data_IF_239841697118
#
_entry.id   IF_239841697118
#
_cell.length_a   1.000
_cell.length_b   1.000
_cell.length_c   1.000
_cell.angle_alpha   90.00
_cell.angle_beta   90.00
_cell.angle_gamma   90.00
#
_symmetry.space_group_name_H-M   'P 1'
#
loop_
_entity.id
_entity.type
_entity.pdbx_description
1 polymer ?
#
# COMPACT_ATOMS: atom_id res chain seq x y z
N UNK A 1 -15.05 11.28 -2.38
CA UNK A 1 -15.61 10.05 -3.35
C UNK A 1 -15.98 9.14 -1.79
N UNK A 2 -16.54 8.63 -1.61
CA UNK A 2 -16.86 7.42 -0.81
C UNK A 2 -17.09 6.26 -1.83
N UNK A 3 -15.58 5.69 -1.84
CA UNK A 3 -15.41 4.35 -2.28
C UNK A 3 -16.48 3.25 -1.63
N UNK A 4 -16.75 2.33 -2.96
CA UNK A 4 -17.57 1.65 -2.94
C UNK A 4 -17.04 0.51 -1.84
N UNK A 5 -17.07 0.27 -0.80
CA UNK A 5 -16.47 -0.88 0.39
C UNK A 5 -17.47 -1.89 0.45
N UNK A 6 -18.47 -2.14 -0.41
CA UNK A 6 -18.92 -3.76 -0.87
C UNK A 6 -19.01 -3.97 -2.15
N UNK A 7 -18.04 -3.49 -3.20
CA UNK A 7 -17.83 -4.20 -4.07
C UNK A 7 -17.04 -5.30 -4.22
N UNK A 8 -16.43 -5.85 -3.33
CA UNK A 8 -15.51 -7.21 -3.60
C UNK A 8 -15.41 -7.44 -1.98
N UNK A 9 -15.04 -8.95 -2.10
CA UNK A 9 -14.39 -9.36 -0.65
C UNK A 9 -13.48 -10.30 -1.25
N UNK A 10 -12.11 -10.30 -0.74
CA UNK A 10 -10.85 -10.91 -0.63
C UNK A 10 -10.59 -11.70 0.41
N UNK A 11 -9.86 -12.92 -0.34
CA UNK A 11 -9.68 -13.73 1.05
C UNK A 11 -8.53 -14.35 0.25
N UNK A 12 -7.52 -14.47 1.38
CA UNK A 12 -6.07 -14.47 0.83
C UNK A 12 -5.79 -16.06 1.61
N UNK A 13 -5.05 -16.93 1.10
CA UNK A 13 -4.92 -18.17 1.09
C UNK A 13 -3.66 -18.72 2.37
N UNK A 14 -3.48 -19.36 3.34
CA UNK A 14 -2.22 -19.61 4.30
C UNK A 14 -1.30 -20.37 3.29
N UNK A 15 -1.87 -21.52 2.82
CA UNK A 15 -1.02 -22.50 2.14
C UNK A 15 -1.14 -22.24 0.67
N UNK A 16 0.05 -22.66 -0.24
CA UNK A 16 0.26 -22.42 -1.42
C UNK A 16 -1.27 -23.18 -2.50
N UNK A 17 -2.10 -22.48 -3.00
CA UNK A 17 -2.76 -23.40 -3.94
C UNK A 17 -2.65 -23.01 -5.00
N UNK A 18 -2.38 -24.82 -5.74
CA UNK A 18 -2.90 -24.75 -7.07
C UNK A 18 -4.16 -24.64 -7.61
N UNK A 19 -3.83 -24.01 -8.72
CA UNK A 19 -5.17 -23.73 -9.90
C UNK A 19 -6.01 -24.62 -9.92
N UNK A 20 -5.25 -26.07 -9.98
CA UNK A 20 -6.30 -27.26 -10.30
C UNK A 20 -7.02 -27.02 -8.99
N UNK A 21 -6.30 -27.24 -7.54
CA UNK A 21 -7.29 -27.83 -6.53
C UNK A 21 -8.36 -26.75 -6.29
N UNK A 22 -8.48 -25.21 -7.22
CA UNK A 22 -9.68 -24.29 -6.72
C UNK A 22 -10.48 -24.65 -8.04
N UNK A 23 -10.22 -25.02 -8.90
CA UNK A 23 -11.26 -25.30 -9.93
C UNK A 23 -11.89 -26.44 -10.26
N UNK A 24 -11.12 -27.68 -9.11
CA UNK A 24 -12.03 -29.14 -8.81
C UNK A 24 -12.83 -28.33 -7.60
N UNK A 25 -12.38 -27.05 -6.47
CA UNK A 25 -13.59 -26.86 -5.95
C UNK A 25 -14.47 -26.68 -6.08
N UNK A 26 -14.60 -25.35 -7.22
CA UNK A 26 -15.27 -24.48 -7.99
C UNK A 26 -16.34 -25.90 -8.48
N UNK A 27 -15.58 -26.38 -9.58
CA UNK A 27 -16.70 -27.20 -10.29
C UNK A 27 -17.78 -28.02 -9.29
N UNK A 28 -17.14 -28.54 -7.97
CA UNK A 28 -17.46 -29.27 -7.16
C UNK A 28 -19.03 -28.41 -5.94
N UNK A 29 -18.89 -27.21 -6.11
CA UNK A 29 -19.49 -26.08 -6.10
C UNK A 29 -20.87 -25.63 -6.81
N UNK A 30 -20.69 -26.26 -8.37
CA UNK A 30 -21.59 -25.99 -9.62
C UNK A 30 -21.20 -25.06 -9.77
N UNK A 31 -19.85 -24.12 -9.76
CA UNK A 31 -19.88 -22.51 -10.50
C UNK A 31 -19.13 -22.90 -12.00
N UNK A 32 -19.31 -22.18 -13.06
CA UNK A 32 -18.70 -22.15 -14.49
C UNK A 32 -17.54 -21.26 -14.55
N UNK A 33 -16.40 -22.07 -15.06
CA UNK A 33 -15.91 -21.54 -15.56
C UNK A 33 -15.92 -20.37 -16.55
N UNK A 34 -15.76 -19.00 -16.40
CA UNK A 34 -15.87 -17.82 -16.99
C UNK A 34 -15.02 -17.29 -18.00
N UNK A 35 -13.17 -17.89 -17.68
CA UNK A 35 -12.51 -17.57 -18.55
C UNK A 35 -11.14 -16.58 -17.47
N UNK A 36 -10.23 -15.99 -18.17
CA UNK A 36 -9.54 -15.56 -17.48
C UNK A 36 -8.99 -14.25 -17.77
N UNK A 37 -8.71 -13.45 -16.89
CA UNK A 37 -7.91 -11.89 -16.60
C UNK A 37 -6.58 -11.90 -16.80
N UNK A 38 -5.40 -11.16 -17.62
CA UNK A 38 -4.36 -10.95 -17.74
C UNK A 38 -4.55 -9.55 -17.28
N UNK A 39 -4.04 -9.04 -16.06
CA UNK A 39 -3.21 -8.17 -15.46
C UNK A 39 -1.76 -8.31 -15.36
N UNK A 40 -0.95 -7.02 -16.14
CA UNK A 40 0.78 -7.19 -16.05
C UNK A 40 1.28 -7.28 -14.78
N UNK A 41 0.48 -6.79 -14.08
CA UNK A 41 1.22 -6.56 -12.19
C UNK A 41 0.58 -7.56 -11.81
N UNK A 42 -0.33 -7.93 -11.76
CA UNK A 42 -1.56 -8.78 -10.59
C UNK A 42 -1.00 -10.57 -11.52
N UNK A 43 -0.58 -10.65 -12.40
CA UNK A 43 -0.72 -11.84 -13.22
C UNK A 43 -1.87 -12.44 -13.63
N UNK A 44 -2.11 -13.46 -14.31
CA UNK A 44 -3.51 -14.03 -14.58
C UNK A 44 -4.12 -14.23 -13.32
N UNK A 45 -5.43 -14.09 -13.65
CA UNK A 45 -6.61 -14.69 -12.54
C UNK A 45 -7.60 -15.06 -13.34
N UNK A 46 -8.07 -16.05 -12.91
CA UNK A 46 -8.73 -17.35 -13.08
C UNK A 46 -10.54 -16.46 -12.49
N UNK A 47 -11.47 -16.86 -13.43
CA UNK A 47 -12.97 -16.14 -13.26
C UNK A 47 -13.84 -17.88 -13.27
N UNK A 48 -14.87 -17.64 -12.36
CA UNK A 48 -15.93 -18.03 -12.55
C UNK A 48 -17.11 -17.55 -11.93
N UNK A 49 -18.34 -18.03 -11.90
CA UNK A 49 -19.21 -17.53 -11.95
C UNK A 49 -20.39 -18.51 -10.74
N UNK A 50 -21.19 -17.99 -10.05
CA UNK A 50 -21.92 -18.75 -9.01
C UNK A 50 -23.17 -18.90 -9.68
N UNK A 51 -24.15 -20.32 -9.35
CA UNK A 51 -25.82 -19.95 -9.63
C UNK A 51 -26.15 -18.61 -9.41
N UNK A 52 -25.99 -17.80 -7.88
CA UNK A 52 -26.53 -17.16 -7.41
C UNK A 52 -26.05 -16.05 -7.46
N UNK A 53 -25.43 -15.67 -9.21
CA UNK A 53 -24.18 -14.56 -9.70
C UNK A 53 -23.57 -13.88 -9.12
N UNK A 54 -22.95 -14.48 -8.09
CA UNK A 54 -21.64 -14.37 -7.80
C UNK A 54 -20.48 -14.33 -8.69
N UNK A 55 -19.66 -13.94 -8.65
CA UNK A 55 -17.90 -13.72 -9.72
C UNK A 55 -17.10 -13.97 -8.80
N UNK A 56 -16.27 -14.96 -9.22
CA UNK A 56 -15.02 -15.46 -8.51
C UNK A 56 -14.20 -15.69 -9.28
N UNK A 57 -12.80 -14.50 -8.98
CA UNK A 57 -11.36 -14.51 -9.56
C UNK A 57 -10.42 -14.73 -8.53
N UNK A 58 -10.05 -16.00 -8.44
CA UNK A 58 -8.45 -16.95 -8.12
C UNK A 58 -7.43 -15.79 -9.00
N UNK A 59 -6.77 -15.68 -7.84
CA UNK A 59 -5.27 -14.80 -8.72
C UNK A 59 -4.42 -16.33 -7.97
N UNK A 60 -3.39 -17.07 -8.69
CA UNK A 60 -2.62 -17.88 -7.85
C UNK A 60 -1.61 -16.82 -7.33
N UNK A 61 -0.95 -17.31 -6.29
CA UNK A 61 0.12 -16.85 -5.39
C UNK A 61 1.51 -17.05 -6.58
N UNK A 62 2.54 -16.11 -6.38
CA UNK A 62 3.94 -16.13 -6.78
C UNK A 62 5.00 -15.57 -5.88
N UNK A 63 6.27 -15.43 -5.91
CA UNK A 63 7.52 -15.21 -5.19
C UNK A 63 7.16 -13.82 -4.07
N UNK A 64 6.28 -13.01 -4.27
CA UNK A 64 5.75 -11.54 -3.59
C UNK A 64 4.51 -11.57 -3.22
N UNK A 65 3.57 -12.55 -3.74
CA UNK A 65 2.22 -12.51 -3.25
C UNK A 65 1.56 -13.76 -3.09
N UNK A 66 1.16 -14.08 -2.00
CA UNK A 66 -0.08 -15.21 -1.98
C UNK A 66 -1.28 -15.70 -2.47
N UNK A 67 -1.22 -16.69 -2.92
CA UNK A 67 -2.83 -17.22 -3.68
C UNK A 67 -3.97 -16.19 -2.98
N UNK A 68 -5.18 -15.98 -3.81
CA UNK A 68 -6.22 -15.55 -3.03
C UNK A 68 -6.96 -15.44 -3.78
N UNK A 69 -8.76 -15.32 -3.91
CA UNK A 69 -9.78 -15.22 -4.20
C UNK A 69 -10.44 -13.97 -4.16
N UNK A 70 -10.86 -13.26 -4.97
CA UNK A 70 -11.84 -12.47 -4.91
C UNK A 70 -12.85 -12.39 -5.20
N UNK A 71 -14.04 -11.96 -4.85
CA UNK A 71 -15.54 -12.73 -4.52
C UNK A 71 -15.87 -10.97 -4.92
N UNK A 72 -16.77 -11.02 -5.90
CA UNK A 72 -17.45 -9.99 -6.42
C UNK A 72 -19.15 -10.12 -7.07
N UNK A 73 -19.88 -9.26 -7.84
CA UNK A 73 -20.66 -9.01 -9.27
C UNK A 73 -21.11 -8.37 -9.51
N UNK A 74 -21.86 -8.36 -10.39
CA UNK A 74 -22.10 -6.93 -11.43
C UNK A 74 -23.44 -6.15 -10.29
N UNK A 75 -24.14 -6.59 -9.79
CA UNK A 75 -25.20 -5.83 -8.68
C UNK A 75 -24.96 -6.03 -7.44
N UNK A 76 -23.51 -5.44 -6.88
CA UNK A 76 -22.99 -6.49 -5.43
C UNK A 76 -23.90 -5.46 -4.72
N UNK A 77 -24.92 -4.33 -4.62
CA UNK A 77 -25.37 -3.71 -3.29
C UNK A 77 -26.86 -4.89 -3.65
N UNK A 78 -27.48 -5.76 -4.62
CA UNK A 78 -28.32 -6.70 -4.84
C UNK A 78 -27.65 -7.97 -4.47
N UNK A 79 -27.15 -8.73 -4.74
CA UNK A 79 -25.90 -9.86 -4.62
C UNK A 79 -25.03 -10.13 -3.18
N UNK A 80 -25.40 -9.43 -2.56
CA UNK A 80 -24.47 -9.38 -0.79
C UNK A 80 -24.65 -10.60 -0.40
N UNK A 81 -25.66 -11.36 -0.75
CA UNK A 81 -25.85 -12.58 -0.09
C UNK A 81 -25.15 -13.56 -0.85
N UNK A 82 -25.13 -13.87 -2.10
CA UNK A 82 -24.57 -14.85 -3.23
C UNK A 82 -22.89 -14.62 -2.90
N UNK A 83 -22.50 -13.33 -2.65
CA UNK A 83 -20.86 -13.21 -2.56
C UNK A 83 -20.49 -13.75 -1.12
N UNK A 84 -21.25 -13.95 0.00
CA UNK A 84 -21.54 -13.80 1.06
C UNK A 84 -20.96 -15.57 1.26
N UNK A 85 -21.98 -16.27 0.28
CA UNK A 85 -22.37 -17.62 0.46
C UNK A 85 -20.88 -17.89 -0.17
N UNK A 86 -20.56 -17.46 -1.19
CA UNK A 86 -19.73 -17.56 -2.00
C UNK A 86 -18.28 -17.69 -0.98
N UNK A 87 -18.18 -16.49 -0.48
CA UNK A 87 -17.00 -16.49 0.56
C UNK A 87 -16.93 -17.11 1.50
N UNK A 88 -18.35 -17.81 2.50
CA UNK A 88 -18.07 -19.02 3.14
C UNK A 88 -17.63 -19.96 2.65
N UNK A 89 -17.99 -20.66 1.37
CA UNK A 89 -17.76 -21.80 0.87
C UNK A 89 -16.25 -21.72 0.86
N UNK A 90 -15.46 -20.83 0.55
CA UNK A 90 -14.23 -20.87 0.16
C UNK A 90 -13.50 -21.12 1.51
N UNK A 91 -14.16 -20.07 2.51
CA UNK A 91 -13.64 -20.14 3.43
C UNK A 91 -13.44 -21.34 4.55
N UNK A 92 -14.88 -22.38 4.23
CA UNK A 92 -14.79 -23.66 4.99
C UNK A 92 -13.84 -24.74 4.34
N UNK A 93 -13.66 -24.41 2.97
CA UNK A 93 -12.85 -25.25 2.42
C UNK A 93 -11.34 -24.94 2.60
N UNK A 94 -11.19 -23.81 2.39
CA UNK A 94 -9.57 -23.56 2.55
C UNK A 94 -8.69 -22.54 3.69
N UNK A 95 -7.95 -23.01 4.48
CA UNK A 95 -7.21 -21.91 5.20
C UNK A 95 -7.03 -20.96 4.98
N UNK A 96 -7.42 -19.98 5.44
CA UNK A 96 -7.40 -18.65 5.01
C UNK A 96 -6.72 -17.27 5.85
N UNK A 97 -5.88 -16.75 5.64
CA UNK A 97 -5.74 -15.94 6.70
C UNK A 97 -6.52 -14.62 6.98
N UNK A 98 -6.16 -14.27 8.42
CA UNK A 98 -7.06 -13.28 9.20
C UNK A 98 -6.20 -12.18 8.72
N UNK A 99 -6.81 -10.79 9.07
CA UNK A 99 -5.72 -9.65 9.09
C UNK A 99 -5.48 -9.68 10.35
N UNK A 100 -5.26 -10.01 11.35
CA UNK A 100 -4.80 -10.26 12.62
C UNK A 100 -3.57 -11.18 12.27
N UNK A 101 -4.16 -12.38 12.01
CA UNK A 101 -2.92 -13.24 12.00
C UNK A 101 -1.81 -12.73 10.83
N UNK A 102 -2.02 -11.88 9.76
CA UNK A 102 -0.95 -11.88 8.89
C UNK A 102 0.03 -10.40 9.07
N UNK A 103 -1.00 -9.35 10.01
CA UNK A 103 0.08 -8.23 10.99
C UNK A 103 0.65 -8.91 11.89
N UNK A 104 0.47 -10.16 12.88
CA UNK A 104 0.98 -10.90 13.54
C UNK A 104 2.21 -11.32 12.92
N UNK A 105 2.18 -11.90 12.08
CA UNK A 105 3.19 -12.87 10.88
C UNK A 105 3.96 -11.53 10.72
N UNK A 106 3.98 -10.19 10.31
CA UNK A 106 4.37 -9.37 9.30
C UNK A 106 5.50 -8.86 10.44
N UNK A 107 5.45 -8.40 11.32
CA UNK A 107 6.37 -8.18 12.84
C UNK A 107 7.38 -9.55 12.84
N UNK A 108 7.32 -11.04 12.16
CA UNK A 108 8.36 -11.86 12.77
C UNK A 108 9.06 -12.20 11.64
N UNK A 109 8.69 -11.53 10.72
CA UNK A 109 9.00 -12.06 9.41
C UNK A 109 9.79 -10.89 8.64
N UNK A 110 10.99 -11.50 7.90
CA UNK A 110 11.74 -10.20 6.95
C UNK A 110 11.94 -11.31 5.08
N UNK A 111 12.46 -10.29 4.53
CA UNK A 111 13.02 -10.68 3.22
C UNK A 111 11.48 -11.22 2.31
N UNK A 112 11.39 -11.95 1.66
CA UNK A 112 10.45 -12.49 0.57
C UNK A 112 9.18 -12.85 1.53
N UNK A 113 9.63 -14.04 2.63
CA UNK A 113 8.59 -14.22 3.30
C UNK A 113 7.52 -13.02 4.27
N UNK A 114 8.18 -11.74 4.41
CA UNK A 114 7.86 -10.48 5.03
C UNK A 114 6.79 -9.88 2.96
N UNK A 115 7.51 -10.31 2.32
CA UNK A 115 6.69 -9.73 1.10
C UNK A 115 5.59 -10.54 0.92
N UNK A 116 5.17 -11.82 0.65
CA UNK A 116 4.20 -13.05 0.89
C UNK A 116 3.22 -12.27 2.33
N UNK A 117 3.50 -12.54 3.23
CA UNK A 117 2.39 -11.81 4.42
C UNK A 117 2.22 -10.68 4.64
N UNK A 118 2.61 -9.45 3.77
CA UNK A 118 2.29 -7.97 3.28
C UNK A 118 1.33 -7.83 2.47
N UNK A 119 1.47 -8.88 1.19
CA UNK A 119 0.66 -9.26 0.62
C UNK A 119 -0.90 -9.99 1.17
N UNK A 120 -0.44 -11.10 1.81
CA UNK A 120 -2.21 -11.49 2.44
C UNK A 120 -2.88 -10.57 3.18
N UNK A 121 -1.73 -9.75 4.27
CA UNK A 121 -2.77 -8.61 5.09
C UNK A 121 -3.05 -7.63 4.71
N UNK A 122 -2.68 -7.44 2.85
CA UNK A 122 -3.59 -6.02 2.00
C UNK A 122 -5.01 -7.09 1.48
N UNK A 123 -4.55 -8.12 0.73
CA UNK A 123 -5.25 -9.22 0.53
C UNK A 123 -7.05 -9.46 1.62
N UNK A 124 -6.44 -9.35 2.70
CA UNK A 124 -7.22 -10.28 3.96
C UNK A 124 -8.43 -8.74 4.60
N UNK A 125 -7.68 -7.79 3.87
CA UNK A 125 -7.92 -6.05 4.37
C UNK A 125 -8.56 -5.56 3.26
N UNK A 126 -9.93 -5.93 2.86
CA UNK A 126 -10.54 -5.36 0.79
C UNK A 126 -10.80 -3.89 1.32
N UNK A 127 -11.71 -3.67 2.62
CA UNK A 127 -12.66 -2.93 2.62
C UNK A 127 -12.61 -1.94 3.57
N UNK A 128 -12.16 -1.78 4.75
CA UNK A 128 -12.04 -0.67 5.64
C UNK A 128 -10.20 -0.63 5.67
N UNK A 129 -10.20 0.66 5.67
CA UNK A 129 -9.11 1.38 5.91
C UNK A 129 -8.63 0.73 7.29
N UNK A 130 -7.43 -0.02 7.40
CA UNK A 130 -6.58 -0.74 8.24
C UNK A 130 -5.54 0.08 8.58
N UNK A 131 -5.33 0.77 9.43
CA UNK A 131 -4.10 1.98 10.07
C UNK A 131 -2.64 0.80 10.09
N UNK A 132 -3.34 -0.13 11.13
CA UNK A 132 -1.55 -1.01 10.85
C UNK A 132 -1.25 -1.73 9.53
N UNK A 133 -2.24 -2.30 8.95
CA UNK A 133 -1.72 -2.64 7.41
C UNK A 133 -1.21 -1.35 6.54
N UNK A 134 -2.02 -0.09 6.36
CA UNK A 134 -1.51 0.98 5.49
C UNK A 134 -0.17 1.64 6.24
N UNK A 135 -0.02 1.22 7.61
CA UNK A 135 1.40 1.85 8.31
C UNK A 135 2.51 1.07 7.55
N UNK A 136 1.80 -0.67 7.95
CA UNK A 136 3.08 -1.85 7.14
C UNK A 136 3.34 -1.43 5.52
N UNK A 137 2.31 -1.41 4.89
CA UNK A 137 2.72 -0.91 3.52
C UNK A 137 3.64 0.24 3.21
N UNK A 138 3.17 1.43 3.44
CA UNK A 138 4.21 2.42 3.69
C UNK A 138 5.25 2.53 4.37
N UNK A 139 5.36 1.83 5.01
CA UNK A 139 7.11 1.30 5.77
C UNK A 139 8.00 0.24 4.80
N UNK A 140 7.18 -0.41 3.84
CA UNK A 140 7.37 -1.43 3.11
C UNK A 140 7.71 -1.06 1.57
N UNK A 141 6.97 0.22 1.18
CA UNK A 141 7.48 0.90 0.25
C UNK A 141 8.90 1.49 0.24
N UNK A 142 9.64 1.65 1.13
CA UNK A 142 10.66 2.11 1.34
C UNK A 142 11.98 1.15 1.77
N UNK A 143 10.98 -0.39 1.93
CA UNK A 143 12.51 -1.44 2.45
C UNK A 143 13.45 -1.68 1.46
N UNK A 144 14.59 -1.27 1.74
CA UNK A 144 15.72 -1.94 1.50
C UNK A 144 15.81 -3.01 0.49
N UNK A 145 15.11 -3.98 0.19
CA UNK A 145 14.70 -5.66 -0.27
C UNK A 145 13.82 -5.51 -1.40
N UNK A 146 14.37 -5.16 -2.51
CA UNK A 146 13.22 -5.09 -3.55
C UNK A 146 11.98 -6.19 -3.72
N UNK A 147 12.26 -7.12 -3.40
CA UNK A 147 10.92 -8.42 -3.54
C UNK A 147 9.53 -7.56 -2.44
N UNK A 148 10.16 -6.97 -0.92
CA UNK A 148 9.63 -6.28 -0.15
C UNK A 148 8.62 -4.93 -0.96
N UNK A 149 9.27 -4.06 -1.19
CA UNK A 149 8.81 -3.19 -2.24
C UNK A 149 8.12 -3.39 -3.32
N UNK A 150 7.97 -4.57 -4.53
CA UNK A 150 7.14 -4.44 -5.31
C UNK A 150 5.79 -5.28 -4.53
N UNK A 151 5.82 -6.65 -3.11
CA UNK A 151 4.80 -6.09 -2.81
C UNK A 151 3.61 -5.31 -2.09
N UNK A 152 4.82 -4.38 -1.37
CA UNK A 152 4.28 -3.17 -1.12
C UNK A 152 3.36 -2.59 -2.28
N UNK A 153 3.80 -2.15 -3.37
CA UNK A 153 3.22 -1.84 -4.82
C UNK A 153 1.84 -2.60 -4.72
N UNK A 154 1.84 -4.02 -4.87
CA UNK A 154 0.39 -5.08 -4.78
C UNK A 154 -0.14 -4.89 -4.02
N UNK A 155 0.47 -4.49 -2.50
CA UNK A 155 -0.69 -4.34 -1.52
C UNK A 155 -1.34 -2.81 -1.77
N UNK A 156 -1.08 -2.09 -2.44
CA UNK A 156 -1.34 -0.58 -2.63
C UNK A 156 -2.49 -0.84 -3.72
N UNK A 157 -2.11 -1.91 -4.74
CA UNK A 157 -2.73 -1.97 -5.24
C UNK A 157 -3.87 -2.76 -5.50
N UNK A 158 -4.30 -3.57 -4.23
CA UNK A 158 -4.84 -4.56 -3.49
C UNK A 158 -6.23 -3.73 -2.90
N UNK A 159 -5.88 -2.94 -2.15
CA UNK A 159 -6.18 -1.90 -1.37
C UNK A 159 -6.82 -0.80 -1.53
N UNK A 160 -6.78 -0.23 -2.52
CA UNK A 160 -6.39 1.46 -3.20
C UNK A 160 -7.23 2.44 -2.33
N UNK A 161 -6.18 1.99 -1.08
CA UNK A 161 -6.88 3.08 -0.22
C UNK A 161 -5.77 4.63 -0.12
N UNK A 162 -7.26 5.35 -0.55
CA UNK A 162 -6.77 7.05 -0.67
C UNK A 162 -5.46 7.48 0.07
N UNK A 163 -5.69 7.17 1.38
CA UNK A 163 -4.33 7.24 2.22
C UNK A 163 -2.82 6.93 2.16
N UNK A 164 -2.94 5.92 0.47
CA UNK A 164 -2.09 5.68 0.40
C UNK A 164 -1.20 6.47 -0.68
N UNK A 165 -2.23 7.31 -1.67
CA UNK A 165 -1.77 7.74 -2.38
C UNK A 165 -0.09 8.59 -2.35
N UNK A 166 -0.22 9.35 -1.49
CA UNK A 166 0.85 10.08 -0.89
C UNK A 166 2.19 9.52 -0.71
N UNK A 167 2.31 8.37 0.48
CA UNK A 167 3.37 7.39 0.26
C UNK A 167 3.86 7.00 -1.20
N UNK A 168 2.71 6.57 -1.96
CA UNK A 168 3.04 5.81 -3.32
C UNK A 168 3.53 6.90 -4.00
N UNK A 169 3.50 7.95 -4.09
CA UNK A 169 4.00 9.23 -4.99
C UNK A 169 5.63 9.57 -5.03
N UNK A 170 6.02 9.72 -3.30
CA UNK A 170 7.03 9.34 -2.82
C UNK A 170 7.43 8.52 -3.17
N UNK A 171 7.32 7.53 -3.14
CA UNK A 171 7.93 6.53 -3.37
C UNK A 171 8.40 6.31 -5.05
N UNK A 172 7.41 6.25 -6.10
CA UNK A 172 7.56 6.44 -7.38
C UNK A 172 8.64 7.55 -7.82
N UNK A 173 8.76 8.67 -7.09
CA UNK A 173 10.40 9.58 -7.33
C UNK A 173 11.67 8.86 -6.69
N UNK A 174 11.68 7.95 -5.96
CA UNK A 174 12.72 8.13 -4.45
C UNK A 174 13.02 6.29 -5.64
N UNK A 175 12.26 5.94 -6.07
CA UNK A 175 13.02 3.88 -6.44
C UNK A 175 13.93 3.87 -7.47
N UNK A 176 14.91 3.70 -7.25
CA UNK A 176 15.83 2.95 -8.32
C UNK A 176 15.64 2.25 -9.09
N UNK A 177 15.16 1.33 -8.73
CA UNK A 177 14.51 0.12 -9.66
C UNK A 177 13.66 1.15 -11.01
N UNK A 178 14.01 1.53 -12.32
CA UNK A 178 13.46 1.78 -13.36
C UNK A 178 11.64 1.10 -13.35
N UNK A 179 11.41 -0.10 -13.45
CA UNK A 179 10.33 -0.66 -13.41
C UNK A 179 9.83 -0.53 -12.28
N UNK A 180 9.92 -1.05 -10.92
CA UNK A 180 9.43 -0.69 -9.60
C UNK A 180 8.76 0.62 -9.69
N UNK A 181 9.54 2.04 -10.26
CA UNK A 181 9.58 3.34 -9.83
C UNK A 181 7.95 3.63 -11.23
N UNK A 182 8.14 3.04 -12.72
CA UNK A 182 6.89 2.68 -13.50
C UNK A 182 5.99 2.14 -13.01
N UNK A 183 6.12 1.70 -12.64
CA UNK A 183 4.34 0.40 -11.93
C UNK A 183 4.13 1.90 -10.67
N UNK A 184 4.93 1.76 -9.80
CA UNK A 184 4.34 2.81 -8.47
C UNK A 184 3.74 4.18 -9.41
N UNK A 185 4.34 4.47 -10.88
CA UNK A 185 3.28 6.08 -11.17
C UNK A 185 2.34 5.92 -12.12
N UNK A 186 2.54 4.54 -12.82
CA UNK A 186 1.46 4.27 -13.25
C UNK A 186 0.26 4.33 -12.08
N UNK A 187 0.30 2.73 -11.21
CA UNK A 187 -0.40 2.42 -10.47
C UNK A 187 -0.85 4.29 -9.35
N UNK A 188 -0.31 5.14 -9.52
CA UNK A 188 -0.52 6.65 -8.67
C UNK A 188 -1.52 7.31 -9.71
N UNK A 189 -1.57 7.20 -11.19
CA UNK A 189 -2.55 7.75 -12.23
C UNK A 189 -3.92 6.82 -12.61
N UNK A 190 -3.50 5.43 -12.02
CA UNK A 190 -4.65 4.77 -12.49
C UNK A 190 -5.67 4.74 -10.80
N UNK A 191 -5.16 4.92 -9.65
CA UNK A 191 -6.06 4.77 -8.64
C UNK A 191 -6.24 5.88 -8.00
N UNK A 192 -5.76 7.14 -8.49
CA UNK A 192 -5.56 8.57 -7.43
C UNK A 192 -6.51 9.85 -8.55
N UNK A 193 -6.31 9.50 -9.60
CA UNK A 193 -6.66 10.31 -10.90
C UNK A 193 -6.62 12.28 -10.62
N UNK A 194 -6.34 12.43 -9.74
CA UNK A 194 -5.62 13.74 -9.73
C UNK A 194 -4.04 13.92 -9.02
N UNK A 195 -3.60 14.61 -9.67
CA UNK A 195 -2.20 15.08 -9.39
C UNK A 195 -1.43 14.50 -8.37
N UNK A 196 -1.61 13.37 -8.07
CA UNK A 196 -0.95 12.58 -6.72
C UNK A 196 0.69 13.35 -6.19
N UNK A 197 1.06 13.84 -7.58
CA UNK A 197 2.33 14.50 -7.42
C UNK A 197 2.34 16.21 -7.00
N UNK A 198 0.98 16.85 -7.53
CA UNK A 198 0.71 18.14 -6.56
C UNK A 198 1.10 18.11 -5.19
N UNK A 199 0.44 17.33 -4.78
CA UNK A 199 0.53 16.89 -2.96
C UNK A 199 2.00 16.93 -2.45
N UNK A 200 2.82 16.57 -3.31
CA UNK A 200 4.52 16.82 -3.27
C UNK A 200 5.23 17.68 -3.23
N UNK A 201 4.53 18.79 -4.04
CA UNK A 201 5.01 20.28 -4.44
C UNK A 201 4.45 20.94 -3.42
N UNK A 202 3.85 20.79 -2.59
CA UNK A 202 2.84 22.18 -1.95
C UNK A 202 3.45 21.60 -0.52
N UNK A 203 3.78 22.83 0.45
CA UNK A 203 4.11 22.58 1.97
C UNK A 203 2.48 22.12 2.36
N UNK A 204 2.21 21.62 3.29
CA UNK A 204 1.21 21.87 3.87
C UNK A 204 0.63 23.19 4.42
N UNK A 205 -0.30 23.32 4.50
CA UNK A 205 -0.72 25.08 4.78
C UNK A 205 -0.79 24.73 6.33
N UNK A 206 -0.38 26.06 6.54
CA UNK A 206 0.19 26.68 8.14
C UNK A 206 -1.38 26.59 8.66
N UNK A 207 -1.10 25.96 9.50
CA UNK A 207 -2.13 25.51 10.41
C UNK A 207 -2.53 26.81 11.45
N UNK A 208 -3.61 27.18 11.82
CA UNK A 208 -4.14 28.37 12.30
C UNK A 208 -3.09 29.04 13.47
N UNK A 209 -2.90 27.88 14.44
CA UNK A 209 -1.64 28.03 15.38
C UNK A 209 -0.65 28.37 15.02
N UNK A 210 -0.34 28.41 13.70
CA UNK A 210 1.30 29.18 12.82
C UNK A 210 0.90 30.65 13.10
N UNK A 211 -0.38 31.12 12.81
CA UNK A 211 -0.73 32.49 13.02
C UNK A 211 -0.27 33.49 13.87
N UNK A 212 -0.47 32.90 15.12
CA UNK A 212 -0.08 33.28 16.15
C UNK A 212 1.28 33.29 16.69
N UNK A 213 2.15 33.92 15.61
CA UNK A 213 3.56 34.63 16.24
C UNK A 213 2.89 35.78 16.92
N UNK A 214 3.87 36.73 17.77
CA UNK A 214 3.88 37.86 18.25
C UNK A 214 3.81 38.85 17.51
N UNK A 215 2.35 39.82 17.29
CA UNK A 215 2.40 41.01 16.49
C UNK A 215 3.92 41.91 16.86
N UNK A 216 4.69 42.16 16.12
CA UNK A 216 6.31 42.83 16.45
C UNK A 216 5.56 44.51 16.48
N UNK A 217 5.53 44.82 17.67
CA UNK A 217 5.05 45.97 18.16
C UNK A 217 5.86 47.11 17.40
N UNK A 218 5.61 47.99 16.40
CA UNK A 218 6.48 49.05 15.94
C UNK A 218 6.81 49.92 17.01
N UNK A 219 8.23 50.12 17.16
CA UNK A 219 8.54 51.39 18.49
C UNK A 219 9.26 52.12 16.92
N UNK A 220 9.01 53.23 16.90
CA UNK A 220 9.03 54.59 16.21
C UNK A 220 10.09 54.95 17.59
N UNK A 221 11.28 55.33 17.41
CA UNK A 221 12.10 55.65 17.72
C UNK A 221 13.93 55.41 17.27
N UNK A 222 14.51 56.86 16.37
CA UNK A 222 14.26 58.02 16.44
C UNK A 222 15.80 58.56 16.45
N UNK A 223 16.24 59.49 15.12
CA UNK A 223 17.84 59.66 15.36
C UNK A 223 18.25 59.49 14.36
N UNK A 224 19.46 59.97 13.72
CA UNK A 224 20.62 59.30 12.99
C UNK A 224 21.56 60.49 13.95
N UNK A 225 23.13 59.15 13.98
CA UNK A 225 24.26 60.09 14.47
C UNK A 225 25.46 58.95 14.18
N UNK A 226 26.26 59.23 13.82
CA UNK A 226 27.27 59.45 13.36
C UNK A 226 28.42 58.63 14.18
N UNK A 227 29.01 57.98 13.18
CA UNK A 227 31.07 57.11 13.37
C UNK A 227 31.25 56.04 14.27
N UNK A 228 32.18 54.92 14.72
CA UNK A 228 33.46 54.89 13.87
C UNK A 228 34.37 53.21 14.23
N UNK A 229 34.72 53.11 13.24
CA UNK A 229 36.22 52.29 13.96
C UNK A 229 36.37 51.15 14.79
N UNK A 230 36.31 49.93 14.64
CA UNK A 230 37.28 48.51 14.65
C UNK A 230 37.56 47.46 14.47
N UNK A 231 38.06 47.33 13.25
CA UNK A 231 39.26 46.02 13.45
C UNK A 231 39.30 45.47 14.78
N UNK A 232 39.38 43.94 14.76
CA UNK A 232 40.64 43.21 14.10
C UNK A 232 40.78 41.94 14.45
N UNK A 233 41.43 40.61 13.19
CA UNK A 233 41.22 39.47 13.42
C UNK A 233 41.43 38.61 14.71
N UNK A 234 41.51 37.36 14.14
CA UNK A 234 42.31 36.26 14.62
C UNK A 234 41.39 34.73 13.97
N UNK A 235 42.14 34.02 13.27
CA UNK A 235 43.18 32.55 13.59
C UNK A 235 42.75 31.42 14.28
N UNK A 236 42.73 30.36 14.37
CA UNK A 236 43.47 29.45 13.76
C UNK A 236 42.77 28.24 14.65
N UNK A 237 43.49 27.31 14.24
CA UNK A 237 43.12 26.00 13.48
C UNK A 237 43.02 24.74 14.48
N UNK A 238 43.07 23.52 13.88
CA UNK A 238 43.76 21.97 13.76
C UNK A 238 43.31 20.78 14.74
N UNK A 239 42.93 20.20 14.35
CA UNK A 239 43.38 18.73 14.15
C UNK A 239 42.92 17.45 16.06
N UNK A 240 42.70 16.75 15.27
CA UNK A 240 42.55 15.54 16.64
C UNK A 240 42.07 13.78 15.65
N UNK A 241 43.41 13.14 15.93
CA UNK A 241 43.25 12.10 15.06
C UNK A 241 43.19 10.58 16.42
N UNK A 242 43.06 9.60 15.77
CA UNK A 242 43.62 8.28 16.18
C UNK A 242 42.13 7.48 16.58
N UNK A 243 41.65 6.45 16.04
CA UNK A 243 42.53 5.12 15.67
C UNK A 243 42.47 4.52 17.25
N UNK A 244 42.39 3.30 17.70
CA UNK A 244 42.92 2.04 17.98
C UNK A 244 41.58 0.91 18.19
N UNK A 245 42.07 -0.29 17.58
CA UNK A 245 41.19 -1.70 17.77
C UNK A 245 41.56 -2.29 19.27
N UNK A 246 40.33 -2.99 19.58
CA UNK A 246 40.46 -4.13 20.05
C UNK A 246 40.41 -5.06 19.65
#
# INVERSE_FOLDING_TARGET
MAGSWWRWRRIAFRDPLDTRVFADFASSEGWWYAGHENHEWRGSTLVWHSLDGAIIGFSPGDTVSVSFAEVSADEPEVRQRAMAEAEAMVLREFRCFTVSEALGLLRATKGEARALVLTAAAASAPDRYCPEVADAVTSALFAPEPPVRAAALRAVMLTEWPQLARPLAAHALTEADDGLASFARALAEQVYHENAYAHLVQPPAPTPQDLDGPAVNEVCRGGPGTTAVHQETALGPTAGRCRRTH
#
